data_IF_517585312568
#
_entry.id   IF_517585312568
#
_cell.length_a   1.000
_cell.length_b   1.000
_cell.length_c   1.000
_cell.angle_alpha   90.00
_cell.angle_beta   90.00
_cell.angle_gamma   90.00
#
_symmetry.space_group_name_H-M   'P 1'
#
loop_
_entity.id
_entity.type
_entity.pdbx_description
1 polymer ?
#
# COMPACT_ATOMS: atom_id res chain seq x y z
N UNK A 1 9.62 34.95 -12.50
CA UNK A 1 8.75 34.53 -10.44
C UNK A 1 8.64 33.31 -10.56
N UNK A 2 7.93 32.77 -10.92
CA UNK A 2 7.38 31.43 -11.02
C UNK A 2 8.66 30.30 -10.87
N UNK A 3 9.47 30.40 -11.89
CA UNK A 3 10.61 29.65 -11.98
C UNK A 3 11.50 29.49 -10.75
N UNK A 4 11.58 30.91 -10.22
CA UNK A 4 13.04 31.70 -9.65
C UNK A 4 12.13 31.00 -7.96
N UNK A 5 11.06 31.14 -7.59
CA UNK A 5 10.19 30.49 -6.59
C UNK A 5 10.50 28.76 -6.51
N UNK A 6 10.42 27.83 -7.46
CA UNK A 6 10.54 26.39 -7.22
C UNK A 6 12.24 26.41 -7.37
N UNK A 7 13.08 26.99 -8.01
CA UNK A 7 13.92 26.45 -8.10
C UNK A 7 14.90 26.64 -6.40
N UNK A 8 14.03 27.85 -5.46
CA UNK A 8 14.47 27.87 -4.62
C UNK A 8 14.38 26.93 -3.38
N UNK A 9 14.19 25.61 -3.86
CA UNK A 9 13.77 24.33 -3.45
C UNK A 9 14.59 23.54 -3.49
N UNK A 10 15.08 22.91 -2.56
CA UNK A 10 16.57 22.06 -2.37
C UNK A 10 16.45 20.68 -3.13
N UNK A 11 14.76 20.23 -3.02
CA UNK A 11 14.44 18.76 -3.64
C UNK A 11 13.82 18.78 -4.54
N UNK A 12 14.05 20.21 -5.53
CA UNK A 12 13.36 20.22 -6.42
C UNK A 12 14.36 21.02 -7.37
N UNK A 13 14.75 20.11 -8.99
CA UNK A 13 15.61 20.40 -9.70
C UNK A 13 14.93 21.94 -10.52
N UNK A 14 16.13 22.55 -10.98
CA UNK A 14 15.47 23.54 -12.09
C UNK A 14 14.35 23.35 -13.19
N UNK A 15 13.22 24.04 -12.68
CA UNK A 15 12.55 23.67 -14.05
C UNK A 15 13.26 23.96 -15.05
N UNK A 16 12.61 23.06 -16.18
CA UNK A 16 12.85 22.74 -17.75
C UNK A 16 11.84 23.71 -18.42
N UNK A 17 11.57 24.54 -19.50
CA UNK A 17 10.66 25.12 -20.31
C UNK A 17 11.37 25.14 -21.45
N UNK A 18 10.32 25.77 -22.65
CA UNK A 18 10.77 25.97 -23.47
C UNK A 18 11.56 27.22 -23.55
N UNK A 19 11.37 28.35 -22.63
CA UNK A 19 12.41 29.04 -21.95
C UNK A 19 13.91 28.61 -22.21
N UNK A 20 13.99 28.28 -21.46
CA UNK A 20 15.16 27.44 -21.75
C UNK A 20 15.80 26.95 -22.94
N UNK A 21 15.22 26.18 -23.41
CA UNK A 21 15.70 25.76 -25.02
C UNK A 21 15.70 26.80 -25.51
N UNK A 22 14.94 28.47 -25.79
CA UNK A 22 15.04 29.75 -26.66
C UNK A 22 16.36 30.09 -25.79
N UNK A 23 16.87 30.04 -24.57
CA UNK A 23 18.44 30.80 -23.76
C UNK A 23 19.50 30.09 -24.44
N UNK A 24 18.79 28.50 -24.52
CA UNK A 24 20.07 27.45 -24.89
C UNK A 24 20.72 27.85 -26.44
N UNK A 25 19.08 28.13 -27.47
CA UNK A 25 19.32 28.60 -28.94
C UNK A 25 19.86 29.32 -29.25
N UNK A 26 20.22 30.47 -27.99
CA UNK A 26 20.58 32.13 -28.34
C UNK A 26 21.82 31.72 -28.17
N UNK A 27 22.69 31.18 -26.90
CA UNK A 27 23.78 31.02 -26.54
C UNK A 27 24.67 29.98 -27.64
N UNK A 28 23.63 28.86 -28.40
CA UNK A 28 24.19 28.14 -29.32
C UNK A 28 24.56 29.26 -30.59
N UNK A 29 23.61 29.93 -30.73
CA UNK A 29 23.39 31.19 -32.14
C UNK A 29 25.05 31.99 -31.90
N UNK A 30 25.27 32.30 -30.69
CA UNK A 30 26.70 32.78 -30.64
C UNK A 30 27.67 32.44 -29.84
N UNK A 31 27.98 30.67 -30.49
CA UNK A 31 29.38 30.36 -30.68
C UNK A 31 29.67 29.76 -29.24
N UNK A 32 28.05 29.33 -28.25
CA UNK A 32 28.53 28.58 -26.94
C UNK A 32 28.78 29.77 -25.91
N UNK A 33 28.98 31.23 -26.14
CA UNK A 33 29.68 32.35 -24.80
C UNK A 33 28.29 32.31 -24.20
N UNK A 34 28.59 31.73 -22.46
CA UNK A 34 27.85 32.09 -21.25
C UNK A 34 27.04 32.91 -21.33
N UNK A 35 27.72 34.44 -22.01
CA UNK A 35 27.48 35.28 -21.44
C UNK A 35 25.97 35.13 -22.46
N UNK A 36 25.38 34.91 -23.15
CA UNK A 36 24.07 34.79 -24.55
C UNK A 36 23.12 33.60 -23.64
N UNK A 37 23.47 33.12 -22.78
CA UNK A 37 22.46 32.44 -21.98
C UNK A 37 21.33 32.76 -21.38
N UNK A 38 20.35 33.92 -22.36
CA UNK A 38 19.33 34.80 -22.07
C UNK A 38 18.50 35.32 -23.14
N UNK A 39 17.46 35.11 -22.44
CA UNK A 39 16.15 35.73 -23.79
C UNK A 39 16.93 36.51 -24.80
N UNK A 40 17.00 35.93 -25.95
CA UNK A 40 17.02 37.03 -27.35
C UNK A 40 16.07 38.64 -27.04
N UNK A 41 16.95 39.15 -27.61
CA UNK A 41 16.31 40.65 -28.00
C UNK A 41 15.09 40.69 -28.96
N UNK A 42 14.15 41.45 -29.51
CA UNK A 42 13.63 41.58 -30.13
C UNK A 42 13.75 41.37 -31.27
N UNK A 43 15.39 41.99 -31.61
CA UNK A 43 15.41 42.15 -32.85
C UNK A 43 16.40 40.63 -33.30
N UNK A 44 16.74 40.39 -32.40
CA UNK A 44 16.95 38.56 -32.46
C UNK A 44 16.64 37.97 -32.79
N UNK A 45 15.01 38.15 -31.71
CA UNK A 45 14.32 36.85 -31.78
C UNK A 45 14.12 36.15 -33.02
N UNK A 46 13.42 36.83 -33.77
CA UNK A 46 12.97 35.81 -35.31
C UNK A 46 14.21 34.83 -35.87
N UNK A 47 15.21 35.42 -35.65
CA UNK A 47 16.68 34.65 -36.60
C UNK A 47 16.73 33.36 -35.83
N UNK A 48 16.45 33.82 -34.16
CA UNK A 48 17.20 32.24 -33.20
C UNK A 48 15.59 31.41 -33.56
N UNK A 49 14.31 31.96 -33.46
CA UNK A 49 13.35 31.30 -33.47
C UNK A 49 13.41 30.09 -34.91
N UNK A 50 13.83 30.91 -36.01
CA UNK A 50 14.05 30.27 -37.23
C UNK A 50 15.25 29.01 -37.19
N UNK A 51 16.65 29.81 -36.54
CA UNK A 51 17.47 28.84 -36.27
C UNK A 51 17.24 27.30 -35.60
N UNK A 52 16.37 27.90 -34.42
CA UNK A 52 15.66 27.10 -33.73
C UNK A 52 14.72 25.98 -34.49
N UNK A 53 13.84 26.40 -35.29
CA UNK A 53 13.25 25.58 -36.04
C UNK A 53 13.51 24.97 -37.62
N UNK A 54 14.64 25.65 -37.83
CA UNK A 54 15.58 24.92 -38.84
C UNK A 54 16.41 24.00 -38.55
N UNK A 55 16.70 23.76 -37.57
CA UNK A 55 17.90 22.93 -36.73
C UNK A 55 16.86 21.39 -36.84
N UNK A 56 17.55 20.91 -37.94
CA UNK A 56 16.50 19.22 -37.91
C UNK A 56 16.82 18.22 -37.03
N UNK A 57 17.96 18.98 -36.22
CA UNK A 57 18.94 18.14 -34.95
C UNK A 57 18.26 18.25 -33.93
N UNK A 58 18.89 18.51 -32.81
CA UNK A 58 18.13 17.84 -31.25
C UNK A 58 17.48 18.35 -31.08
N UNK A 59 17.62 20.03 -30.86
CA UNK A 59 17.01 21.23 -30.44
C UNK A 59 15.61 21.53 -31.33
N UNK A 60 14.90 21.27 -32.80
CA UNK A 60 14.14 21.45 -33.45
C UNK A 60 13.26 20.17 -32.25
N UNK A 61 13.71 19.28 -32.18
CA UNK A 61 12.88 17.95 -31.10
C UNK A 61 12.74 17.89 -30.11
N UNK A 62 13.47 18.97 -29.15
CA UNK A 62 13.32 19.53 -28.16
C UNK A 62 12.71 20.27 -27.45
N UNK A 63 12.12 21.24 -28.37
CA UNK A 63 11.30 22.67 -28.42
C UNK A 63 10.09 22.22 -28.36
N UNK A 64 9.56 20.87 -29.29
CA UNK A 64 8.32 20.10 -29.53
C UNK A 64 7.89 19.20 -28.03
N UNK A 65 9.15 19.03 -27.75
CA UNK A 65 8.44 18.44 -26.00
C UNK A 65 7.91 19.06 -25.27
N UNK A 66 8.58 20.59 -25.33
CA UNK A 66 7.55 21.67 -24.49
C UNK A 66 6.36 22.20 -24.86
N UNK A 67 6.31 22.25 -26.32
CA UNK A 67 5.27 23.07 -26.93
C UNK A 67 4.13 22.14 -27.93
N UNK A 68 3.38 22.69 -27.69
CA UNK A 68 2.47 21.46 -29.03
C UNK A 68 2.55 22.16 -30.44
N UNK A 69 2.43 21.50 -31.08
CA UNK A 69 1.70 22.38 -32.39
C UNK A 69 1.41 23.51 -32.64
N UNK A 70 -0.03 23.28 -32.05
CA UNK A 70 -1.04 24.48 -31.73
C UNK A 70 -0.97 25.48 -31.01
N UNK A 71 0.52 26.04 -30.29
CA UNK A 71 1.43 26.64 -29.32
C UNK A 71 0.31 26.92 -27.94
N UNK A 72 -0.49 26.13 -27.62
CA UNK A 72 -1.90 26.66 -27.10
C UNK A 72 -1.25 25.65 -25.74
N UNK A 73 -0.21 24.96 -25.61
CA UNK A 73 0.28 24.22 -24.43
C UNK A 73 1.75 24.06 -24.17
N UNK A 74 2.15 24.04 -23.05
CA UNK A 74 3.67 24.84 -22.47
C UNK A 74 3.74 23.17 -21.35
N UNK A 75 4.61 22.66 -21.68
CA UNK A 75 5.67 21.95 -20.59
C UNK A 75 6.49 22.44 -19.62
N UNK A 76 5.88 22.14 -18.36
CA UNK A 76 7.44 23.21 -17.43
C UNK A 76 7.60 21.45 -16.74
N UNK A 77 8.76 20.64 -16.97
CA UNK A 77 9.40 20.03 -16.36
C UNK A 77 10.63 20.03 -15.01
N UNK A 78 10.16 19.38 -14.06
CA UNK A 78 11.42 19.49 -13.08
C UNK A 78 11.55 17.90 -12.39
N UNK A 79 12.59 17.48 -11.86
CA UNK A 79 13.08 16.39 -11.24
C UNK A 79 12.78 16.91 -9.37
N UNK A 80 12.43 16.02 -9.06
CA UNK A 80 11.81 15.81 -7.74
C UNK A 80 12.82 14.99 -6.70
N UNK A 81 13.50 14.93 -5.91
CA UNK A 81 14.24 13.95 -4.79
C UNK A 81 12.93 12.83 -4.31
N UNK A 82 13.54 11.49 -4.05
CA UNK A 82 12.91 10.55 -3.31
C UNK A 82 12.71 11.16 -1.86
N UNK A 83 11.62 11.64 -2.00
CA UNK A 83 11.65 13.11 -0.19
C UNK A 83 10.37 11.94 0.92
N UNK A 84 9.73 10.87 0.38
CA UNK A 84 8.80 10.53 0.67
C UNK A 84 7.56 10.43 0.65
N UNK A 85 6.43 9.84 1.20
CA UNK A 85 4.86 10.63 1.04
C UNK A 85 4.63 12.27 1.24
N UNK A 86 5.01 11.98 2.76
CA UNK A 86 4.37 13.04 3.48
C UNK A 86 4.81 14.43 2.86
N UNK A 87 6.26 14.52 2.80
CA UNK A 87 7.26 15.56 2.27
C UNK A 87 6.78 16.05 0.86
N UNK A 88 6.00 14.51 -0.03
CA UNK A 88 5.85 15.24 -1.30
C UNK A 88 4.31 16.02 -1.51
N UNK A 89 3.41 15.28 -0.34
CA UNK A 89 1.91 16.10 -0.02
C UNK A 89 2.32 17.63 -0.25
N UNK A 90 2.99 17.78 0.74
CA UNK A 90 3.44 19.22 1.17
C UNK A 90 3.91 20.17 0.00
N UNK A 91 4.76 19.51 -0.90
CA UNK A 91 5.54 20.00 -1.88
C UNK A 91 4.07 20.40 -2.83
N UNK A 92 3.07 19.07 -3.18
CA UNK A 92 2.34 19.02 -4.15
C UNK A 92 1.59 20.55 -3.81
N UNK A 93 1.10 20.79 -2.73
CA UNK A 93 0.06 21.88 -2.05
C UNK A 93 0.72 23.00 -2.29
N UNK A 94 2.03 22.88 -1.66
CA UNK A 94 2.48 24.43 -2.58
C UNK A 94 2.70 24.63 -3.92
N UNK A 95 3.01 23.70 -4.51
CA UNK A 95 2.84 23.94 -6.37
C UNK A 95 1.67 24.58 -6.57
N UNK A 96 0.53 23.90 -5.96
CA UNK A 96 -1.18 24.54 -6.42
C UNK A 96 -0.97 25.62 -5.86
N UNK A 97 -0.87 26.31 -5.07
CA UNK A 97 -0.61 27.44 -4.45
C UNK A 97 0.30 28.70 -5.05
N UNK A 98 1.39 28.11 -5.55
CA UNK A 98 1.94 28.75 -6.72
C UNK A 98 1.47 28.87 -7.82
N UNK A 99 0.92 27.70 -8.64
CA UNK A 99 0.41 27.96 -9.64
C UNK A 99 -1.06 28.85 -10.33
N UNK A 100 -1.54 28.48 -8.76
CA UNK A 100 -2.96 29.36 -8.56
C UNK A 100 -2.46 30.71 -8.76
N UNK A 101 -1.58 31.12 -8.00
CA UNK A 101 -1.33 32.76 -7.59
C UNK A 101 -1.10 33.29 -9.06
N UNK A 102 -0.24 32.59 -10.41
CA UNK A 102 0.07 33.38 -11.34
C UNK A 102 -0.27 32.35 -12.49
N UNK A 103 -0.73 31.41 -12.44
CA UNK A 103 -1.68 31.18 -13.55
C UNK A 103 -3.87 30.55 -12.98
N UNK A 104 -4.11 32.29 -12.99
CA UNK A 104 -5.40 32.10 -13.36
C UNK A 104 -6.86 30.91 -13.13
N UNK A 105 -7.39 30.46 -12.93
CA UNK A 105 -8.13 29.31 -13.22
C UNK A 105 -9.26 29.98 -14.44
N UNK A 106 -9.23 31.17 -14.62
CA UNK A 106 -10.01 31.61 -15.66
C UNK A 106 -9.44 32.02 -16.98
N UNK A 107 -8.29 31.88 -17.03
CA UNK A 107 -7.90 31.91 -18.18
C UNK A 107 -6.76 30.93 -18.81
N UNK A 108 -6.19 30.29 -17.54
CA UNK A 108 -5.20 28.60 -18.08
C UNK A 108 -5.63 27.50 -17.40
N UNK A 109 -5.76 26.65 -17.72
CA UNK A 109 -5.98 25.32 -17.19
C UNK A 109 -4.47 24.52 -16.62
N UNK A 110 -4.24 24.53 -15.71
CA UNK A 110 -3.31 23.76 -15.32
C UNK A 110 -2.84 22.27 -14.48
N UNK A 111 -2.08 21.63 -15.24
CA UNK A 111 -2.28 20.24 -14.84
C UNK A 111 -0.95 19.57 -14.14
N UNK A 112 -0.79 19.17 -13.48
CA UNK A 112 0.07 19.03 -12.57
C UNK A 112 0.33 17.40 -12.86
N UNK A 113 1.22 16.62 -13.38
CA UNK A 113 1.27 15.18 -13.94
C UNK A 113 2.95 15.19 -14.29
N UNK A 114 2.99 13.50 -14.12
CA UNK A 114 4.38 12.89 -14.18
C UNK A 114 4.21 11.52 -13.21
N UNK A 115 5.68 10.91 -13.30
CA UNK A 115 5.94 9.73 -12.45
C UNK A 115 5.93 9.57 -10.80
N UNK A 116 6.10 10.88 -10.60
CA UNK A 116 6.66 11.32 -8.76
C UNK A 116 5.33 11.59 -8.61
N UNK A 117 4.10 12.38 -8.92
CA UNK A 117 2.87 13.05 -9.05
C UNK A 117 2.39 11.43 -9.14
N UNK A 118 2.41 10.30 -9.68
CA UNK A 118 1.40 9.50 -10.23
C UNK A 118 1.98 8.32 -9.46
N UNK A 119 3.26 8.24 -8.77
CA UNK A 119 3.97 7.34 -7.74
C UNK A 119 3.21 7.67 -6.63
N UNK A 120 3.09 8.88 -6.07
CA UNK A 120 2.50 9.50 -4.99
C UNK A 120 1.31 9.05 -4.87
N UNK A 121 0.48 9.72 -5.67
CA UNK A 121 -1.06 9.27 -5.70
C UNK A 121 -1.54 7.73 -5.66
N UNK A 122 -0.70 7.05 -6.05
CA UNK A 122 -0.75 5.67 -6.37
C UNK A 122 -0.64 5.32 -5.05
N UNK A 123 0.09 5.34 -4.29
CA UNK A 123 0.69 5.10 -3.09
C UNK A 123 -0.39 5.29 -2.08
N UNK A 124 -0.95 6.85 -2.21
CA UNK A 124 -2.10 7.19 -1.16
C UNK A 124 -3.38 6.09 -1.25
N UNK A 125 -3.62 5.92 -2.42
CA UNK A 125 -4.82 4.98 -3.02
C UNK A 125 -4.67 4.22 -2.62
N UNK A 126 -3.55 3.33 -2.72
CA UNK A 126 -3.44 2.07 -2.49
C UNK A 126 -3.13 1.70 -0.34
N UNK A 127 -2.82 2.91 0.04
CA UNK A 127 -2.64 2.97 1.49
C UNK A 127 -4.28 2.81 1.70
N UNK A 128 -5.04 3.75 1.48
CA UNK A 128 -6.45 4.06 2.53
C UNK A 128 -7.38 3.07 1.39
N UNK A 129 -7.13 1.97 0.39
CA UNK A 129 -7.70 1.29 -0.19
C UNK A 129 -7.39 -0.21 0.87
N UNK A 130 -5.98 -0.57 1.46
CA UNK A 130 -5.93 -1.62 2.05
C UNK A 130 -6.84 -1.33 3.51
N UNK A 131 -6.39 -0.02 4.40
CA UNK A 131 -7.22 -0.18 5.39
C UNK A 131 -8.53 -0.11 5.47
N UNK A 132 -9.41 -0.04 3.86
CA UNK A 132 -10.75 -0.17 3.96
C UNK A 132 -11.15 -1.51 3.71
N UNK A 133 -10.24 -2.07 2.98
CA UNK A 133 -9.98 -4.03 2.27
C UNK A 133 -9.91 -4.20 3.59
N UNK A 134 -8.72 -4.46 4.45
CA UNK A 134 -8.81 -5.05 5.73
C UNK A 134 -9.97 -5.00 6.67
N UNK A 135 -10.35 -3.47 6.85
CA UNK A 135 -11.80 -3.14 7.59
C UNK A 135 -12.77 -4.09 7.31
N UNK A 136 -12.71 -3.78 5.91
CA UNK A 136 -14.18 -4.78 4.79
C UNK A 136 -13.78 -6.19 5.27
N UNK A 137 -13.42 -6.97 5.35
CA UNK A 137 -12.39 -8.25 5.50
C UNK A 137 -12.82 -8.81 7.26
N UNK A 138 -12.33 -7.73 8.06
CA UNK A 138 -12.55 -8.06 9.60
C UNK A 138 -14.18 -7.57 9.80
N UNK A 139 -15.09 -7.14 9.32
CA UNK A 139 -16.57 -7.16 9.44
C UNK A 139 -16.88 -8.24 8.61
N UNK A 140 -16.96 -8.62 7.44
CA UNK A 140 -17.11 -9.87 6.95
C UNK A 140 -16.93 -11.36 7.78
N UNK A 141 -15.56 -11.16 8.32
CA UNK A 141 -14.94 -12.64 9.36
C UNK A 141 -15.80 -12.24 10.42
N UNK A 142 -16.25 -11.46 10.94
CA UNK A 142 -17.24 -11.28 12.50
C UNK A 142 -18.24 -11.38 12.48
N UNK A 143 -18.76 -10.92 11.20
CA UNK A 143 -20.22 -11.21 10.66
C UNK A 143 -20.40 -13.20 10.65
N UNK A 144 -19.50 -13.61 9.83
CA UNK A 144 -19.47 -14.76 9.72
C UNK A 144 -19.45 -15.67 10.92
N UNK A 145 -17.98 -15.33 11.77
CA UNK A 145 -18.32 -15.94 13.14
C UNK A 145 -19.46 -15.92 13.89
N UNK A 146 -19.91 -14.57 13.99
CA UNK A 146 -21.07 -14.32 14.46
C UNK A 146 -22.48 -15.19 14.31
N UNK A 147 -22.13 -15.47 12.92
CA UNK A 147 -23.31 -16.38 12.50
C UNK A 147 -23.52 -18.01 12.62
N UNK A 148 -21.81 -18.36 12.59
CA UNK A 148 -21.64 -19.58 13.06
C UNK A 148 -21.29 -19.71 14.56
N UNK A 149 -20.71 -18.92 15.49
CA UNK A 149 -21.20 -18.93 16.46
C UNK A 149 -21.93 -18.79 17.43
N UNK A 150 -22.71 -17.62 17.30
CA UNK A 150 -24.08 -17.15 17.82
C UNK A 150 -23.60 -16.43 18.94
N UNK A 151 -22.06 -15.90 19.22
CA UNK A 151 -21.76 -15.44 20.15
C UNK A 151 -20.73 -14.39 19.40
N UNK A 152 -20.62 -13.03 20.43
CA UNK A 152 -20.47 -11.95 20.19
C UNK A 152 -18.79 -11.74 21.35
N UNK A 153 -18.54 -12.92 22.04
CA UNK A 153 -16.97 -13.13 22.88
C UNK A 153 -16.19 -14.49 21.68
N UNK A 154 -16.77 -14.62 21.36
CA UNK A 154 -16.11 -15.96 20.23
C UNK A 154 -15.91 -15.12 19.04
N UNK A 155 -16.49 -14.25 18.73
CA UNK A 155 -15.47 -13.20 17.82
C UNK A 155 -14.75 -12.59 17.85
N UNK A 156 -14.38 -12.09 19.35
CA UNK A 156 -13.37 -11.50 19.83
C UNK A 156 -12.35 -12.33 19.54
N UNK A 157 -12.54 -13.55 20.53
CA UNK A 157 -11.46 -14.80 20.49
C UNK A 157 -11.58 -15.16 19.66
N UNK A 158 -11.60 -14.96 18.11
CA UNK A 158 -11.44 -15.48 16.72
C UNK A 158 -10.61 -14.11 15.92
N UNK A 159 -10.82 -12.83 16.74
CA UNK A 159 -10.19 -12.01 15.55
C UNK A 159 -8.90 -11.36 16.54
N UNK A 160 -8.85 -11.65 17.68
CA UNK A 160 -7.82 -11.08 18.52
C UNK A 160 -5.99 -11.61 17.72
N UNK A 161 -6.38 -13.09 17.88
CA UNK A 161 -4.83 -13.58 17.17
C UNK A 161 -4.50 -13.39 15.86
N UNK A 162 -5.65 -13.02 14.86
CA UNK A 162 -5.22 -12.63 14.04
C UNK A 162 -4.97 -11.00 13.45
N UNK A 163 -5.56 -10.07 14.44
CA UNK A 163 -4.66 -9.04 14.55
C UNK A 163 -3.20 -8.61 15.22
N UNK A 164 -3.12 -9.83 15.58
CA UNK A 164 -1.33 -9.38 16.83
C UNK A 164 -0.38 -9.63 15.73
N UNK A 165 -0.33 -10.32 14.45
CA UNK A 165 0.81 -10.79 13.40
C UNK A 165 0.99 -9.29 12.66
N UNK A 166 -0.32 -8.96 12.64
CA UNK A 166 -0.60 -7.63 11.61
C UNK A 166 0.21 -6.48 12.44
N UNK A 167 0.12 -6.48 14.04
CA UNK A 167 0.39 -5.51 14.53
C UNK A 167 2.16 -5.80 14.93
N UNK A 168 2.74 -7.34 15.16
CA UNK A 168 3.94 -7.23 14.77
C UNK A 168 4.67 -7.12 13.34
N UNK A 169 4.27 -7.32 12.45
CA UNK A 169 4.39 -6.62 10.79
C UNK A 169 4.69 -5.26 10.93
N UNK A 170 3.48 -4.58 11.14
CA UNK A 170 3.75 -2.74 11.39
C UNK A 170 4.87 -2.23 12.57
N UNK A 171 4.92 -3.30 13.53
CA UNK A 171 6.32 -2.98 14.35
C UNK A 171 7.48 -2.76 13.78
N UNK A 172 7.71 -4.33 13.20
CA UNK A 172 8.82 -4.45 12.53
C UNK A 172 9.16 -3.38 11.38
N UNK A 173 8.37 -3.07 10.55
CA UNK A 173 8.21 -2.06 9.50
C UNK A 173 8.70 -0.53 10.27
N UNK A 174 8.15 -0.49 11.38
CA UNK A 174 8.56 0.87 11.96
C UNK A 174 10.01 1.27 12.35
N UNK A 175 10.06 -0.11 12.84
CA UNK A 175 11.45 0.03 13.74
C UNK A 175 12.98 0.09 12.60
N UNK A 176 12.87 -1.00 11.22
CA UNK A 176 13.45 -1.10 10.61
C UNK A 176 13.31 0.04 9.57
N UNK A 177 12.25 0.69 9.49
CA UNK A 177 12.83 1.71 8.84
C UNK A 177 11.94 1.65 6.88
N UNK A 178 11.11 0.45 6.93
CA UNK A 178 10.76 -0.16 5.88
C UNK A 178 9.42 0.56 5.37
N UNK A 179 9.90 1.21 4.60
CA UNK A 179 8.44 2.42 3.66
C UNK A 179 7.39 1.30 3.45
N UNK A 180 6.17 2.03 3.35
CA UNK A 180 4.76 1.48 2.67
C UNK A 180 4.97 1.77 1.53
N UNK A 181 4.96 0.83 0.69
CA UNK A 181 4.62 0.42 -1.13
C UNK A 181 3.99 -0.27 -1.47
N UNK A 182 3.49 -0.65 -2.37
CA UNK A 182 2.68 -1.40 -2.92
C UNK A 182 2.90 -2.77 -3.01
N UNK A 183 4.36 -3.34 -2.60
CA UNK A 183 4.52 -4.87 -2.07
C UNK A 183 4.69 -4.78 -1.26
N UNK A 184 4.27 -3.69 -0.17
CA UNK A 184 4.90 -4.10 1.49
C UNK A 184 3.03 -4.21 1.75
N UNK A 185 2.21 -3.44 1.09
CA UNK A 185 0.82 -3.38 1.98
C UNK A 185 0.19 -4.48 1.41
N UNK A 186 0.93 -5.15 0.12
CA UNK A 186 0.42 -7.00 -0.08
C UNK A 186 0.44 -7.42 1.34
N UNK A 187 1.40 -7.48 1.84
CA UNK A 187 2.12 -8.25 2.94
C UNK A 187 0.95 -8.25 4.49
N UNK A 188 0.16 -7.25 4.54
CA UNK A 188 -1.25 -7.18 5.64
C UNK A 188 -2.45 -8.53 5.04
N UNK A 189 -2.12 -7.64 3.51
CA UNK A 189 -3.72 -8.53 3.11
C UNK A 189 -3.56 -10.49 3.34
N UNK A 190 -2.50 -10.57 2.56
CA UNK A 190 -2.13 -11.84 2.91
C UNK A 190 -1.87 -12.57 3.53
N UNK A 191 -0.88 -11.96 4.56
CA UNK A 191 -0.89 -12.61 6.05
C UNK A 191 -2.08 -12.66 6.80
N UNK A 192 -2.92 -12.12 6.53
CA UNK A 192 -4.63 -11.56 7.53
C UNK A 192 -4.87 -12.71 6.99
N UNK A 193 -5.11 -12.80 5.23
CA UNK A 193 -6.00 -14.15 5.13
C UNK A 193 -5.47 -15.71 5.20
N UNK A 194 -4.92 -15.68 5.23
CA UNK A 194 -3.96 -16.92 5.56
C UNK A 194 -3.71 -17.20 7.39
N UNK A 195 -3.55 -16.28 8.09
CA UNK A 195 -3.51 -16.64 9.17
C UNK A 195 -5.90 -16.33 10.05
N UNK A 196 -6.30 -16.07 9.26
CA UNK A 196 -8.06 -16.59 9.91
C UNK A 196 -8.34 -18.01 9.12
N UNK A 197 -7.86 -18.02 8.12
CA UNK A 197 -8.00 -19.89 7.77
C UNK A 197 -7.90 -20.62 8.75
N UNK A 198 -6.69 -20.68 9.32
CA UNK A 198 -5.60 -21.26 10.52
C UNK A 198 -7.28 -21.70 11.67
N UNK A 199 -7.06 -20.04 12.20
CA UNK A 199 -8.37 -19.63 13.14
C UNK A 199 -9.88 -20.60 12.52
N UNK A 200 -10.61 -20.40 11.62
CA UNK A 200 -11.54 -21.16 11.28
C UNK A 200 -11.68 -22.34 11.73
N UNK A 201 -10.22 -23.09 10.69
CA UNK A 201 -10.44 -24.10 10.79
C UNK A 201 -9.85 -25.00 12.14
N UNK A 202 -9.27 -24.43 13.53
CA UNK A 202 -9.33 -24.83 14.97
C UNK A 202 -10.68 -24.35 15.14
N UNK A 203 -11.43 -23.42 15.40
CA UNK A 203 -12.77 -22.93 15.92
C UNK A 203 -13.60 -23.90 15.57
N UNK A 204 -13.67 -24.32 14.33
CA UNK A 204 -14.85 -25.13 13.83
C UNK A 204 -14.02 -26.90 14.30
N UNK A 205 -13.16 -26.94 14.45
CA UNK A 205 -12.69 -28.61 15.12
C UNK A 205 -13.25 -28.82 16.71
N UNK A 206 -13.10 -27.33 17.52
CA UNK A 206 -12.84 -27.11 18.69
C UNK A 206 -14.41 -27.32 18.96
N UNK A 207 -15.62 -26.64 17.80
CA UNK A 207 -16.98 -26.61 18.11
C UNK A 207 -17.54 -27.90 18.19
N UNK A 208 -17.01 -29.04 17.01
CA UNK A 208 -17.02 -30.02 17.07
C UNK A 208 -17.01 -31.10 18.16
N UNK A 209 -15.68 -31.02 18.60
CA UNK A 209 -15.02 -31.79 20.10
C UNK A 209 -15.64 -31.65 21.59
N UNK A 210 -16.39 -30.27 21.34
CA UNK A 210 -17.55 -29.47 22.48
C UNK A 210 -18.63 -30.77 22.83
N UNK A 211 -19.21 -31.18 21.27
CA UNK A 211 -20.41 -32.00 21.44
C UNK A 211 -19.82 -33.00 22.13
N UNK A 212 -18.62 -34.09 21.47
CA UNK A 212 -18.38 -35.30 22.13
C UNK A 212 -17.28 -35.10 23.90
N UNK A 213 -17.26 -34.13 24.19
CA UNK A 213 -16.08 -33.91 25.39
C UNK A 213 -17.57 -33.23 26.74
N UNK A 214 -18.74 -33.94 26.52
CA UNK A 214 -19.84 -33.09 27.25
C UNK A 214 -19.74 -31.62 27.47
N UNK A 215 -19.17 -30.96 26.49
CA UNK A 215 -18.71 -29.46 26.67
C UNK A 215 -17.67 -29.16 27.27
N UNK A 216 -16.95 -30.00 27.97
CA UNK A 216 -15.40 -29.59 28.43
C UNK A 216 -14.55 -28.84 27.79
N UNK A 217 -14.53 -27.59 27.89
CA UNK A 217 -14.29 -26.32 27.32
C UNK A 217 -12.62 -26.85 27.35
N UNK A 218 -12.31 -27.35 28.09
CA UNK A 218 -10.46 -27.50 28.41
C UNK A 218 -10.17 -28.87 27.70
N UNK A 219 -11.11 -30.20 27.45
CA UNK A 219 -10.79 -31.15 26.55
C UNK A 219 -10.75 -30.73 25.09
N UNK A 220 -12.45 -30.00 24.78
CA UNK A 220 -12.22 -29.97 23.40
C UNK A 220 -11.28 -29.04 22.99
N UNK A 221 -11.17 -28.11 23.54
CA UNK A 221 -9.63 -26.78 23.39
C UNK A 221 -8.17 -27.83 23.01
N UNK A 222 -7.84 -29.03 23.89
CA UNK A 222 -6.51 -30.01 23.45
C UNK A 222 -6.69 -30.26 22.40
N UNK A 223 -8.25 -31.60 22.45
CA UNK A 223 -8.38 -32.29 21.02
C UNK A 223 -8.17 -31.46 19.54
N UNK A 224 -8.93 -30.16 20.02
CA UNK A 224 -9.00 -29.19 18.43
C UNK A 224 -7.50 -29.33 18.24
N UNK A 225 -6.61 -28.55 18.85
CA UNK A 225 -5.39 -28.34 18.97
C UNK A 225 -4.63 -29.77 18.44
N UNK A 226 -4.75 -30.95 18.71
CA UNK A 226 -4.01 -31.89 18.45
C UNK A 226 -4.16 -32.20 17.22
N UNK A 227 -5.23 -32.09 16.80
CA UNK A 227 -5.97 -32.34 15.41
C UNK A 227 -5.30 -31.34 14.32
N UNK A 228 -5.66 -30.28 14.64
CA UNK A 228 -5.74 -29.16 13.35
C UNK A 228 -4.39 -28.42 13.65
N UNK A 229 -3.20 -28.87 14.94
CA UNK A 229 -2.07 -27.74 15.37
C UNK A 229 -0.96 -28.04 14.55
N UNK A 230 -0.93 -29.72 13.88
CA UNK A 230 0.16 -30.39 12.28
C UNK A 230 -0.50 -29.56 11.45
N UNK A 231 -1.54 -29.64 11.25
CA UNK A 231 -1.64 -28.58 10.02
C UNK A 231 -1.23 -27.86 9.75
N UNK A 232 -1.81 -26.66 10.85
CA UNK A 232 -1.04 -25.66 10.42
C UNK A 232 0.35 -24.85 10.45
N UNK A 233 0.68 -26.30 11.78
CA UNK A 233 2.70 -26.26 11.53
C UNK A 233 3.12 -26.20 10.37
N UNK A 234 2.75 -27.42 9.86
CA UNK A 234 2.94 -27.77 8.37
C UNK A 234 2.74 -26.74 7.14
N UNK A 235 1.11 -26.07 7.33
CA UNK A 235 1.36 -25.13 6.67
C UNK A 235 2.07 -23.86 6.46
N UNK A 236 2.59 -23.49 7.85
CA UNK A 236 3.01 -22.19 8.25
C UNK A 236 5.07 -22.29 7.52
N UNK A 237 5.08 -23.60 7.80
CA UNK A 237 6.34 -23.94 7.85
C UNK A 237 6.64 -24.05 5.74
N UNK A 238 5.55 -24.57 5.13
CA UNK A 238 5.52 -24.22 4.02
C UNK A 238 5.28 -23.07 3.61
N UNK A 239 4.30 -22.06 3.70
CA UNK A 239 4.25 -20.75 3.37
C UNK A 239 5.42 -20.01 4.29
N UNK A 240 6.49 -20.47 4.63
CA UNK A 240 7.21 -19.35 5.60
C UNK A 240 8.62 -19.49 4.66
N UNK A 241 9.10 -20.46 3.78
CA UNK A 241 9.77 -21.34 2.81
C UNK A 241 9.23 -20.74 1.79
N UNK A 242 8.05 -20.62 0.73
CA UNK A 242 7.40 -20.39 0.01
C UNK A 242 7.70 -18.74 -0.76
N UNK A 243 7.15 -18.16 0.90
CA UNK A 243 7.27 -16.26 0.49
C UNK A 243 8.81 -16.27 0.68
N UNK A 244 9.78 -16.96 1.77
CA UNK A 244 11.37 -16.85 2.05
C UNK A 244 12.16 -16.94 0.84
N UNK A 245 11.68 -17.52 -0.44
CA UNK A 245 12.48 -17.45 -1.43
C UNK A 245 12.50 -16.34 -2.15
N UNK A 246 11.46 -15.61 -1.95
CA UNK A 246 11.16 -13.86 -2.56
C UNK A 246 12.42 -13.10 -1.92
N UNK A 247 13.31 -13.79 -0.74
CA UNK A 247 14.46 -12.84 0.04
C UNK A 247 15.53 -12.58 -1.34
N UNK A 248 15.61 -13.77 -1.57
CA UNK A 248 16.64 -13.96 -2.99
C UNK A 248 16.83 -13.23 -4.13
N UNK A 249 15.40 -12.38 -4.24
CA UNK A 249 15.60 -11.63 -5.24
C UNK A 249 15.70 -10.25 -4.99
N UNK A 250 16.78 -9.58 -6.52
CA UNK A 250 17.33 -8.54 -6.71
C UNK A 250 16.27 -7.19 -6.79
N UNK A 251 14.95 -7.13 -6.58
CA UNK A 251 14.18 -6.20 -6.55
C UNK A 251 14.12 -6.12 -4.95
N UNK A 252 14.30 -5.07 -4.24
CA UNK A 252 13.76 -4.72 -2.80
C UNK A 252 12.67 -5.03 -2.72
N UNK A 253 12.15 -4.19 -3.44
CA UNK A 253 10.27 -4.41 -2.88
C UNK A 253 9.70 -6.38 -2.69
N UNK A 254 9.77 -7.17 -3.22
CA UNK A 254 9.69 -8.42 -3.72
C UNK A 254 10.62 -9.12 -2.05
N UNK A 255 12.09 -8.50 -2.00
CA UNK A 255 12.81 -9.06 -0.82
C UNK A 255 12.13 -8.58 0.35
N UNK A 256 11.54 -7.58 0.95
CA UNK A 256 10.79 -6.84 1.99
C UNK A 256 9.18 -7.60 1.91
N UNK A 257 8.75 -8.06 0.81
CA UNK A 257 7.46 -8.55 1.14
C UNK A 257 7.70 -10.33 1.18
N UNK A 258 8.71 -10.75 0.67
CA UNK A 258 9.28 -12.15 1.15
C UNK A 258 9.71 -12.29 2.63
N UNK A 259 10.27 -11.51 3.21
CA UNK A 259 10.59 -11.15 4.71
C UNK A 259 9.26 -11.38 5.33
N UNK A 260 8.52 -10.02 5.08
CA UNK A 260 7.65 -9.42 5.95
C UNK A 260 6.33 -11.06 5.88
N UNK A 261 5.99 -11.33 5.07
CA UNK A 261 5.08 -12.18 5.07
C UNK A 261 5.19 -13.15 5.74
N UNK A 262 6.49 -13.93 5.67
CA UNK A 262 7.16 -14.89 6.01
C UNK A 262 7.32 -15.24 7.66
N UNK A 263 7.64 -13.78 8.29
CA UNK A 263 7.56 -13.69 9.65
C UNK A 263 6.53 -13.78 9.92
N UNK A 264 5.42 -12.59 8.96
CA UNK A 264 4.33 -12.74 9.71
C UNK A 264 3.60 -13.97 9.95
N UNK A 265 3.66 -14.61 9.09
CA UNK A 265 2.96 -16.27 8.89
C UNK A 265 3.40 -17.26 9.98
N UNK A 266 5.13 -16.84 10.28
CA UNK A 266 5.42 -17.27 11.88
C UNK A 266 4.46 -17.07 12.56
N UNK A 267 4.30 -15.73 12.83
CA UNK A 267 3.38 -15.42 13.79
C UNK A 267 2.37 -15.21 14.32
N UNK A 268 1.97 -15.48 13.23
CA UNK A 268 -0.03 -15.69 12.97
C UNK A 268 0.25 -17.52 13.51
N UNK A 269 0.78 -18.42 12.92
CA UNK A 269 1.16 -19.81 13.53
C UNK A 269 1.05 -19.87 14.87
N UNK A 270 2.18 -19.09 15.39
CA UNK A 270 2.41 -18.59 17.15
C UNK A 270 1.54 -18.59 18.03
N UNK A 271 0.40 -17.41 17.18
CA UNK A 271 -0.85 -16.65 17.59
C UNK A 271 -1.90 -17.92 17.42
N UNK A 272 -2.20 -18.51 16.89
CA UNK A 272 -3.15 -19.45 16.02
C UNK A 272 -2.99 -20.37 17.44
N UNK A 273 -1.59 -21.30 17.63
CA UNK A 273 -1.56 -22.54 18.01
C UNK A 273 -1.19 -21.70 19.88
N UNK A 274 -1.01 -21.34 20.18
CA UNK A 274 -0.88 -20.43 21.80
C UNK A 274 -1.95 -19.20 22.04
N UNK A 275 -2.09 -18.30 21.55
CA UNK A 275 -2.96 -17.34 22.07
C UNK A 275 -4.66 -17.93 21.95
N UNK A 276 -4.79 -18.57 20.86
CA UNK A 276 -6.25 -18.74 20.50
C UNK A 276 -6.93 -19.76 21.37
N UNK A 277 -6.05 -20.92 22.03
CA UNK A 277 -6.84 -21.99 23.17
C UNK A 277 -6.42 -21.01 24.10
N UNK A 278 -5.53 -20.65 24.61
CA UNK A 278 -5.44 -19.68 25.99
C UNK A 278 -6.87 -18.84 26.09
N UNK A 279 -6.60 -17.78 25.11
CA UNK A 279 -8.19 -16.75 25.06
C UNK A 279 -9.13 -17.61 25.40
N UNK A 280 -9.42 -19.18 24.83
CA UNK A 280 -10.95 -20.07 24.74
C UNK A 280 -10.71 -20.57 26.51
N UNK A 281 -9.25 -20.66 26.73
CA UNK A 281 -9.43 -21.02 28.66
C UNK A 281 -9.50 -20.35 29.52
N UNK A 282 -9.56 -18.84 29.10
CA UNK A 282 -9.24 -17.77 29.87
C UNK A 282 -10.89 -17.46 29.91
N UNK A 283 -11.48 -16.90 28.93
CA UNK A 283 -12.92 -17.20 28.87
C UNK A 283 -13.77 -18.03 28.95
N UNK A 284 -13.16 -19.16 29.16
CA UNK A 284 -14.19 -20.44 29.66
C UNK A 284 -15.43 -19.85 30.45
N UNK A 285 -15.48 -19.25 31.60
CA UNK A 285 -16.81 -18.95 32.20
C UNK A 285 -17.79 -17.83 31.91
N UNK A 286 -17.37 -17.42 30.22
CA UNK A 286 -17.75 -16.37 29.81
C UNK A 286 -18.12 -16.45 28.41
N UNK A 287 -17.64 -17.83 27.67
CA UNK A 287 -17.51 -18.19 26.38
C UNK A 287 -18.90 -19.33 25.76
N UNK A 288 -19.05 -19.88 27.03
CA UNK A 288 -20.14 -21.08 26.86
C UNK A 288 -21.32 -21.06 27.21
N UNK A 289 -22.07 -19.93 26.63
CA UNK A 289 -23.68 -19.64 26.97
C UNK A 289 -24.49 -20.79 26.22
N UNK A 290 -25.42 -20.99 26.62
CA UNK A 290 -27.17 -21.84 26.44
C UNK A 290 -26.93 -21.68 24.83
N UNK A 291 -26.85 -20.86 24.51
CA UNK A 291 -26.65 -20.60 22.84
C UNK A 291 -26.16 -21.33 21.99
N UNK A 292 -24.73 -21.50 22.98
CA UNK A 292 -24.18 -22.24 21.64
C UNK A 292 -23.87 -23.44 22.26
N UNK A 293 -24.79 -24.46 22.53
CA UNK A 293 -25.34 -25.83 23.15
C UNK A 293 -25.70 -26.12 22.33
N UNK A 294 -27.24 -25.33 21.70
CA UNK A 294 -28.27 -25.52 20.73
C UNK A 294 -28.03 -25.04 19.23
N UNK A 295 -27.31 -24.59 18.49
CA UNK A 295 -27.22 -24.35 16.94
C UNK A 295 -28.74 -24.80 16.75
N UNK A 296 -28.39 -24.38 15.79
CA UNK A 296 -30.05 -24.29 14.38
C UNK A 296 -29.73 -25.60 13.40
N UNK A 297 -28.27 -25.27 13.25
CA UNK A 297 -28.21 -26.29 11.95
C UNK A 297 -28.05 -27.77 12.30
N UNK A 298 -28.21 -28.17 13.81
CA UNK A 298 -28.21 -29.40 14.17
C UNK A 298 -29.63 -29.66 14.38
N UNK A 299 -30.55 -29.04 14.47
CA UNK A 299 -31.45 -29.50 14.87
C UNK A 299 -32.55 -29.62 13.78
N UNK A 300 -32.00 -29.19 12.49
CA UNK A 300 -32.25 -29.64 11.09
C UNK A 300 -32.03 -31.02 10.04
N UNK A 301 -30.87 -31.54 10.87
CA UNK A 301 -30.31 -32.56 10.31
C UNK A 301 -31.46 -34.25 11.45
N UNK A 302 -31.65 -33.76 12.75
CA UNK A 302 -32.55 -34.43 13.29
C UNK A 302 -34.00 -34.66 13.37
N UNK A 303 -34.67 -33.59 12.35
CA UNK A 303 -36.00 -33.77 12.29
C UNK A 303 -36.32 -33.96 10.88
N UNK A 304 -35.09 -34.27 9.93
CA UNK A 304 -34.83 -35.16 9.00
C UNK A 304 -34.33 -37.03 8.84
N UNK A 305 -34.56 -37.26 10.44
CA UNK A 305 -34.38 -38.62 10.28
C UNK A 305 -35.59 -39.26 11.10
N UNK A 306 -36.52 -38.83 11.10
CA UNK A 306 -37.84 -38.95 11.65
C UNK A 306 -38.72 -39.10 10.64
#
# INVERSE_FOLDING_TARGET
LTFEELSKDEDISKPISIIEVIKFANQAFYNGKPSYYKLPTNMTKNFILKYASQSTGEIGGQANSFVDSTLQRVRLSFRVKDIGTKKMQEKEDKLYNIVEQYFPNDRYTVKVTGSSIIFFKGTQYLVFNLFTSLALAIVLIAFFMAWMFKSKRMVLVALIPNIIPQIITAAIMGYFGIPIKASTILVFSIAFGISVDGTIHYLAKYRQELQGTNWSIRSSAVLALQETGQSMIYNAIILFFGFGIFALSDFGGTVALGILVSITLLAAMLSNLILLPSLLLTLDKHTTNKTFQNPKILSEEENKKD
#
